data_IF_926908945762
#
_entry.id   IF_926908945762
#
_cell.length_a   1.000
_cell.length_b   1.000
_cell.length_c   1.000
_cell.angle_alpha   90.00
_cell.angle_beta   90.00
_cell.angle_gamma   90.00
#
_symmetry.space_group_name_H-M   'P 1'
#
loop_
_entity.id
_entity.type
_entity.pdbx_description
1 polymer ?
#
# COMPACT_ATOMS: atom_id res chain seq x y z
N UNK A 1 0.40 -25.11 -21.18
CA UNK A 1 -0.27 -26.08 -21.05
C UNK A 1 -1.21 -25.80 -19.21
N UNK A 2 -0.05 -26.31 -18.37
CA UNK A 2 -0.42 -26.39 -16.86
C UNK A 2 -0.16 -24.92 -16.34
N UNK A 3 0.43 -24.03 -16.71
CA UNK A 3 0.50 -22.55 -16.59
C UNK A 3 -0.82 -21.84 -16.75
N UNK A 4 -0.62 -22.58 -17.95
CA UNK A 4 -2.15 -21.64 -19.06
C UNK A 4 -3.55 -21.91 -17.98
N UNK A 5 -3.56 -22.78 -18.05
CA UNK A 5 -4.94 -23.25 -17.34
C UNK A 5 -4.90 -22.71 -15.77
N UNK A 6 -4.09 -22.54 -14.95
CA UNK A 6 -3.80 -21.73 -13.75
C UNK A 6 -3.99 -20.15 -13.58
N UNK A 7 -3.48 -19.54 -14.83
CA UNK A 7 -3.75 -18.38 -14.95
C UNK A 7 -4.95 -18.03 -15.50
N UNK A 8 -5.49 -18.72 -15.96
CA UNK A 8 -7.10 -18.60 -16.13
C UNK A 8 -8.07 -18.59 -14.67
N UNK A 9 -7.62 -19.37 -14.28
CA UNK A 9 -8.64 -20.17 -12.92
C UNK A 9 -8.40 -18.96 -12.37
N UNK A 10 -6.87 -17.82 -12.28
CA UNK A 10 -7.28 -16.71 -11.51
C UNK A 10 -7.76 -15.79 -12.04
N UNK A 11 -7.87 -15.70 -12.95
CA UNK A 11 -8.31 -14.02 -14.09
C UNK A 11 -10.09 -14.48 -13.73
N UNK A 12 -10.26 -15.52 -13.76
CA UNK A 12 -11.45 -16.03 -13.89
C UNK A 12 -12.38 -15.18 -12.60
N UNK A 13 -11.96 -15.31 -11.26
CA UNK A 13 -12.15 -14.78 -10.09
C UNK A 13 -12.18 -13.07 -10.11
N UNK A 14 -11.58 -12.58 -11.45
CA UNK A 14 -11.95 -10.86 -11.41
C UNK A 14 -13.05 -10.26 -12.72
N UNK A 15 -14.09 -10.56 -12.73
CA UNK A 15 -15.10 -9.60 -13.37
C UNK A 15 -14.62 -8.82 -14.51
N UNK A 16 -14.16 -8.00 -13.85
CA UNK A 16 -13.59 -6.52 -14.56
C UNK A 16 -12.17 -6.88 -15.48
N UNK A 17 -11.66 -8.28 -15.39
CA UNK A 17 -10.57 -8.67 -16.70
C UNK A 17 -11.24 -9.21 -17.52
N UNK A 18 -12.70 -9.44 -17.51
CA UNK A 18 -13.32 -10.02 -18.59
C UNK A 18 -13.58 -9.03 -20.28
N UNK A 19 -13.08 -7.51 -19.72
CA UNK A 19 -13.12 -6.85 -21.37
C UNK A 19 -11.52 -6.64 -21.82
N UNK A 20 -11.78 -5.78 -23.06
CA UNK A 20 -10.18 -5.93 -23.65
C UNK A 20 -9.05 -4.84 -23.17
N UNK A 21 -9.64 -3.78 -22.51
CA UNK A 21 -8.81 -3.20 -21.20
C UNK A 21 -8.21 -3.99 -20.54
N UNK A 22 -6.46 -3.97 -20.56
CA UNK A 22 -5.58 -4.78 -19.94
C UNK A 22 -5.03 -3.32 -18.57
N UNK A 23 -5.07 -4.04 -17.58
CA UNK A 23 -4.72 -2.91 -16.21
C UNK A 23 -3.65 -3.56 -15.59
N UNK A 24 -2.51 -2.25 -16.19
CA UNK A 24 -1.51 -2.26 -15.75
C UNK A 24 -1.31 -0.96 -14.67
N UNK A 25 -1.98 -0.48 -14.30
CA UNK A 25 -1.74 0.45 -13.05
C UNK A 25 -2.69 -0.24 -11.47
N UNK A 26 -2.21 -1.10 -10.77
CA UNK A 26 -2.11 -1.72 -9.77
C UNK A 26 -2.41 -0.93 -8.24
N UNK A 27 -1.11 -0.14 -9.19
CA UNK A 27 -0.65 0.67 -7.34
C UNK A 27 -1.06 1.83 -7.32
N UNK A 28 -2.66 1.85 -8.25
CA UNK A 28 -3.98 3.31 -7.99
C UNK A 28 -4.66 2.41 -7.51
N UNK A 29 -4.93 0.68 -7.72
CA UNK A 29 -6.01 -0.10 -7.37
C UNK A 29 -6.23 -1.04 -8.34
N UNK A 30 -6.16 -2.36 -6.96
CA UNK A 30 -6.40 -3.10 -7.85
C UNK A 30 -7.77 -3.87 -8.15
N UNK A 31 -8.37 -5.01 -9.49
CA UNK A 31 -9.80 -5.25 -9.48
C UNK A 31 -9.73 -6.00 -8.22
N UNK A 32 -11.60 -5.65 -8.37
CA UNK A 32 -12.10 -6.44 -6.82
C UNK A 32 -12.47 -8.06 -7.20
N UNK A 33 -12.07 -9.19 -6.48
CA UNK A 33 -12.91 -10.64 -6.55
C UNK A 33 -14.30 -10.38 -6.87
N UNK A 34 -14.66 -11.89 -7.43
CA UNK A 34 -15.89 -11.60 -7.50
C UNK A 34 -16.45 -12.39 -6.47
N UNK A 35 -15.87 -13.14 -5.10
CA UNK A 35 -16.54 -13.67 -4.18
C UNK A 35 -16.37 -12.13 -3.15
N UNK A 36 -15.65 -10.91 -3.24
CA UNK A 36 -15.99 -9.65 -2.04
C UNK A 36 -17.12 -9.10 -2.91
N UNK A 37 -17.37 -8.92 -4.17
CA UNK A 37 -18.36 -8.45 -4.86
C UNK A 37 -19.98 -9.34 -4.31
N UNK A 38 -19.80 -10.43 -4.34
CA UNK A 38 -20.90 -11.14 -4.22
C UNK A 38 -21.64 -11.02 -2.39
N UNK A 39 -20.21 -10.70 -1.79
CA UNK A 39 -20.50 -10.84 -0.32
C UNK A 39 -20.88 -9.46 0.15
N UNK A 40 -21.09 -8.67 -0.21
CA UNK A 40 -21.14 -7.21 0.03
C UNK A 40 -22.99 -7.19 -1.06
N UNK A 41 -22.78 -7.35 -2.58
CA UNK A 41 -24.51 -7.67 -2.63
C UNK A 41 -25.16 -8.29 -1.53
N UNK A 42 -24.78 -9.65 -0.99
CA UNK A 42 -25.58 -10.44 -0.18
C UNK A 42 -26.08 -9.69 1.18
N UNK A 43 -24.98 -9.21 1.97
CA UNK A 43 -25.19 -8.31 2.95
C UNK A 43 -26.32 -7.26 2.75
N UNK A 44 -25.80 -6.41 1.96
CA UNK A 44 -26.70 -5.41 1.47
C UNK A 44 -28.44 -6.10 1.09
N UNK A 45 -28.28 -6.98 0.58
CA UNK A 45 -29.87 -7.83 0.21
C UNK A 45 -30.37 -8.43 1.32
N UNK A 46 -29.30 -8.24 2.73
CA UNK A 46 -30.02 -10.09 3.47
C UNK A 46 -29.67 -9.93 4.75
N UNK A 47 -28.95 -8.80 4.99
CA UNK A 47 -28.02 -8.92 6.57
C UNK A 47 -28.25 -7.21 6.61
N UNK A 48 -28.37 -6.20 6.31
CA UNK A 48 -27.93 -4.86 6.23
C UNK A 48 -28.78 -4.22 7.66
N UNK A 49 -28.30 -4.64 8.47
CA UNK A 49 -28.73 -4.15 9.93
C UNK A 49 -27.82 -3.69 11.04
N UNK A 50 -28.32 -2.80 12.20
CA UNK A 50 -27.77 -2.53 13.34
C UNK A 50 -26.98 -3.72 14.24
N UNK A 51 -25.59 -3.21 14.35
CA UNK A 51 -24.53 -4.42 14.96
C UNK A 51 -24.98 -4.27 16.23
N UNK A 52 -25.21 -5.80 17.06
CA UNK A 52 -25.31 -5.88 18.71
C UNK A 52 -27.02 -5.68 18.76
N UNK A 53 -28.15 -5.63 18.11
CA UNK A 53 -29.34 -6.11 17.99
C UNK A 53 -29.22 -7.78 18.26
N UNK A 54 -30.75 -7.85 19.41
CA UNK A 54 -30.84 -9.28 19.80
C UNK A 54 -31.45 -10.33 18.56
N UNK A 55 -32.16 -10.01 17.61
CA UNK A 55 -32.92 -10.40 16.86
C UNK A 55 -31.88 -11.20 15.71
N UNK A 56 -32.53 -12.33 15.67
CA UNK A 56 -31.38 -13.36 14.67
C UNK A 56 -30.73 -12.64 13.18
N UNK A 57 -31.36 -11.81 12.36
CA UNK A 57 -30.29 -11.43 11.40
C UNK A 57 -29.08 -9.86 12.05
N UNK A 58 -29.48 -9.31 12.83
CA UNK A 58 -28.71 -8.30 13.82
C UNK A 58 -27.54 -9.17 14.55
N UNK A 59 -28.00 -10.70 15.03
CA UNK A 59 -26.65 -11.68 15.45
C UNK A 59 -25.89 -12.01 14.07
N UNK A 60 -26.67 -12.00 13.06
CA UNK A 60 -25.67 -12.69 11.89
C UNK A 60 -24.76 -11.27 11.45
N UNK A 61 -25.43 -10.03 11.90
CA UNK A 61 -24.40 -8.86 11.19
C UNK A 61 -23.54 -8.81 12.04
N UNK A 62 -23.49 -9.00 13.00
CA UNK A 62 -22.35 -8.93 14.55
C UNK A 62 -21.35 -9.67 14.24
N UNK A 63 -22.04 -11.18 13.91
CA UNK A 63 -20.98 -12.36 13.86
C UNK A 63 -20.32 -11.97 12.15
N UNK A 64 -20.68 -11.02 11.14
CA UNK A 64 -20.18 -11.42 10.18
C UNK A 64 -19.42 -10.23 10.15
N UNK A 65 -19.51 -9.09 10.85
CA UNK A 65 -18.66 -7.95 11.20
C UNK A 65 -17.52 -8.51 12.24
N UNK A 66 -17.23 -9.15 13.26
CA UNK A 66 -17.02 -9.49 14.07
C UNK A 66 -15.39 -10.69 12.94
N UNK A 67 -16.40 -11.34 11.85
CA UNK A 67 -15.29 -12.21 11.57
C UNK A 67 -14.05 -11.49 10.50
N UNK A 68 -14.65 -10.06 9.71
CA UNK A 68 -13.65 -9.30 9.49
C UNK A 68 -12.42 -8.80 9.91
N UNK A 69 -12.93 -8.99 11.16
CA UNK A 69 -11.54 -8.16 12.01
C UNK A 69 -10.74 -9.26 12.40
N UNK A 70 -11.07 -10.50 12.84
CA UNK A 70 -10.25 -12.23 12.84
C UNK A 70 -10.12 -12.43 11.44
N UNK A 71 -10.33 -12.01 10.39
CA UNK A 71 -9.85 -12.16 9.13
C UNK A 71 -8.56 -11.25 8.83
N UNK A 72 -8.63 -9.51 8.98
CA UNK A 72 -7.70 -9.14 9.15
C UNK A 72 -6.35 -9.13 9.91
N UNK A 73 -6.80 -9.31 11.27
CA UNK A 73 -6.25 -9.88 12.00
C UNK A 73 -5.19 -10.92 11.70
N UNK A 74 -5.42 -12.15 11.07
CA UNK A 74 -4.69 -13.49 10.44
C UNK A 74 -4.01 -13.14 9.47
N UNK A 75 -4.85 -12.30 8.67
CA UNK A 75 -3.62 -11.92 7.72
C UNK A 75 -2.54 -10.73 7.89
N UNK A 76 -1.84 -10.69 8.69
CA UNK A 76 -0.76 -9.46 9.28
C UNK A 76 -0.29 -10.20 10.44
N UNK A 77 -0.90 -11.22 10.83
CA UNK A 77 -0.29 -12.17 12.40
C UNK A 77 -0.27 -11.19 13.56
N UNK A 78 -1.85 -10.19 13.60
CA UNK A 78 -1.79 -9.42 14.77
C UNK A 78 -3.65 -10.33 15.50
N UNK A 79 -3.69 -9.40 17.02
CA UNK A 79 -4.65 -10.07 16.94
C UNK A 79 -6.46 -8.68 16.81
N UNK A 80 -7.60 -9.31 16.62
CA UNK A 80 -8.09 -8.28 16.36
C UNK A 80 -8.60 -7.34 17.21
N UNK A 81 -8.19 -7.05 18.36
CA UNK A 81 -8.23 -6.07 19.25
C UNK A 81 -6.87 -4.89 18.97
N UNK A 82 -6.19 -4.80 18.26
CA UNK A 82 -4.99 -4.51 17.42
C UNK A 82 -5.06 -3.72 16.25
N UNK A 83 -6.43 -4.27 16.10
CA UNK A 83 -7.19 -3.43 14.77
C UNK A 83 -8.08 -2.21 14.60
N UNK A 84 -7.55 -1.70 13.62
CA UNK A 84 -8.78 -0.65 13.50
C UNK A 84 -8.90 -0.21 11.57
N UNK A 85 -10.77 -0.49 11.34
CA UNK A 85 -11.12 0.02 9.67
C UNK A 85 -11.39 1.38 9.58
N UNK A 86 -11.13 1.95 8.90
CA UNK A 86 -11.49 3.15 8.11
C UNK A 86 -11.88 3.40 6.96
N UNK A 87 -12.22 4.53 6.18
CA UNK A 87 -12.53 5.08 4.82
C UNK A 87 -11.44 4.68 3.74
N UNK A 88 -10.01 5.18 4.77
CA UNK A 88 -8.72 5.45 3.70
C UNK A 88 -7.73 5.57 4.72
N UNK A 89 -6.59 4.80 4.29
CA UNK A 89 -5.07 5.12 4.94
C UNK A 89 -5.13 6.13 5.49
N UNK A 90 -5.08 7.72 4.78
CA UNK A 90 -4.80 9.23 4.55
C UNK A 90 -6.26 8.99 5.97
N UNK A 91 -7.27 9.02 6.04
CA UNK A 91 -8.21 9.29 7.09
C UNK A 91 -7.11 8.57 8.93
N UNK A 92 -7.27 7.10 8.47
CA UNK A 92 -6.38 6.32 9.52
C UNK A 92 -5.23 7.02 10.24
N UNK A 93 -4.36 7.49 9.49
CA UNK A 93 -3.32 8.32 9.84
C UNK A 93 -3.26 10.13 10.51
N UNK A 94 -4.18 10.45 9.83
CA UNK A 94 -4.96 11.23 10.50
C UNK A 94 -5.88 11.13 11.87
N UNK A 95 -6.11 10.27 12.45
CA UNK A 95 -6.71 9.74 13.42
C UNK A 95 -5.71 9.50 13.99
N UNK A 96 -4.35 8.72 13.61
CA UNK A 96 -3.37 8.22 14.77
C UNK A 96 -2.80 9.22 15.17
N UNK A 97 -2.79 10.64 14.20
CA UNK A 97 -1.80 11.41 14.36
C UNK A 97 -2.51 12.58 15.47
N UNK A 98 -3.86 12.70 15.63
CA UNK A 98 -4.74 13.16 16.41
C UNK A 98 -4.48 12.72 18.23
N UNK A 99 -4.55 11.32 17.95
CA UNK A 99 -4.42 10.46 18.83
C UNK A 99 -3.07 10.37 19.52
N UNK A 100 -1.92 10.54 18.58
CA UNK A 100 -0.77 10.33 19.66
C UNK A 100 -0.25 11.87 20.27
N UNK A 101 0.10 11.88 21.83
CA UNK A 101 0.09 12.77 22.02
C UNK A 101 1.80 13.11 23.00
N UNK A 102 2.49 14.62 22.39
CA UNK A 102 3.91 14.01 23.00
C UNK A 102 4.21 15.50 23.72
N UNK A 103 5.52 16.04 23.59
CA UNK A 103 5.58 16.78 24.93
C UNK A 103 6.15 18.01 23.71
N UNK A 104 5.97 19.14 23.93
CA UNK A 104 6.90 20.49 22.44
C UNK A 104 8.40 20.33 22.67
N UNK A 105 8.57 20.28 21.80
CA UNK A 105 10.57 20.14 21.57
C UNK A 105 11.00 18.75 21.60
N UNK A 106 9.96 17.28 21.27
CA UNK A 106 10.06 16.13 21.15
C UNK A 106 10.20 15.86 19.58
N UNK A 107 10.66 15.20 19.18
CA UNK A 107 11.20 14.98 17.55
C UNK A 107 10.44 13.72 17.01
N UNK A 108 9.88 14.54 15.71
CA UNK A 108 9.53 13.03 14.68
C UNK A 108 10.39 13.30 13.34
N UNK A 109 10.86 11.75 12.93
CA UNK A 109 11.21 11.63 11.68
C UNK A 109 10.57 11.45 10.89
N UNK A 110 10.26 11.95 9.70
CA UNK A 110 9.60 11.66 8.71
C UNK A 110 10.13 11.40 7.07
N UNK A 111 9.85 10.56 7.01
CA UNK A 111 10.94 10.03 5.45
C UNK A 111 10.19 10.81 4.20
N UNK A 112 10.88 11.62 3.70
CA UNK A 112 10.30 12.53 2.76
C UNK A 112 10.10 12.29 1.11
N UNK A 113 10.40 10.84 1.19
CA UNK A 113 10.07 10.07 -0.25
C UNK A 113 9.01 9.29 -0.37
N UNK A 114 7.99 9.36 0.66
CA UNK A 114 6.70 8.31 1.14
C UNK A 114 5.55 8.92 -0.08
N UNK A 115 4.45 8.45 -0.07
CA UNK A 115 2.93 8.83 -0.64
C UNK A 115 2.69 10.10 0.50
N UNK A 116 1.95 11.31 0.07
CA UNK A 116 1.73 12.65 0.88
C UNK A 116 0.69 12.00 2.02
N UNK A 117 -0.35 10.77 1.79
CA UNK A 117 -1.02 10.23 2.81
C UNK A 117 0.35 10.19 4.52
N UNK A 118 1.35 9.63 4.28
CA UNK A 118 1.77 9.03 5.10
C UNK A 118 2.85 10.34 5.32
N UNK A 119 2.95 11.82 4.91
CA UNK A 119 3.53 12.86 5.59
C UNK A 119 2.68 13.82 5.93
N UNK A 120 1.58 14.18 5.25
CA UNK A 120 0.87 15.54 5.83
C UNK A 120 0.22 15.65 7.52
N UNK A 121 0.03 14.20 7.51
CA UNK A 121 -0.90 13.88 9.17
C UNK A 121 0.43 14.26 9.75
N UNK A 122 1.88 13.87 9.41
CA UNK A 122 3.21 14.17 10.22
C UNK A 122 3.13 15.13 10.59
N UNK A 123 3.00 16.22 9.79
CA UNK A 123 3.62 17.83 9.29
C UNK A 123 2.75 18.36 10.34
N UNK A 124 1.36 18.46 10.35
CA UNK A 124 0.33 18.86 11.07
C UNK A 124 0.59 18.71 12.42
N UNK A 125 1.05 16.96 12.36
CA UNK A 125 0.77 16.93 14.43
C UNK A 125 2.06 17.56 15.07
N UNK A 126 3.25 17.84 14.19
CA UNK A 126 4.47 18.42 14.41
C UNK A 126 4.21 19.87 14.51
N UNK A 127 3.54 21.01 13.95
CA UNK A 127 2.65 21.87 13.80
C UNK A 127 1.74 22.14 15.03
N UNK A 128 1.19 21.54 15.59
CA UNK A 128 -0.39 20.73 16.65
C UNK A 128 0.27 21.26 18.23
N UNK A 129 1.38 20.54 18.05
CA UNK A 129 2.31 19.94 19.47
C UNK A 129 3.40 20.54 19.20
N UNK A 130 4.15 21.83 18.89
CA UNK A 130 5.17 22.30 18.40
C UNK A 130 6.20 21.34 18.65
N UNK A 131 6.45 20.35 18.20
CA UNK A 131 7.63 19.24 17.83
C UNK A 131 8.68 19.44 16.48
N UNK A 132 9.73 19.30 17.00
CA UNK A 132 10.85 18.55 15.87
C UNK A 132 10.52 18.09 14.86
N UNK A 133 10.51 18.03 13.69
CA UNK A 133 10.23 18.04 12.47
C UNK A 133 11.54 17.74 11.70
N UNK A 134 11.88 16.29 11.67
CA UNK A 134 13.65 15.68 10.97
C UNK A 134 12.87 14.98 9.81
N UNK A 135 13.28 15.63 8.73
CA UNK A 135 13.20 15.32 7.65
C UNK A 135 14.44 13.80 6.93
N UNK A 136 13.87 12.73 7.22
CA UNK A 136 14.65 11.29 6.40
C UNK A 136 15.03 11.34 5.05
N UNK A 137 15.98 11.73 4.10
CA UNK A 137 16.23 11.99 3.19
C UNK A 137 17.27 11.06 2.50
N UNK A 138 16.77 10.41 1.46
CA UNK A 138 17.99 9.20 1.13
C UNK A 138 18.65 10.19 -0.06
N UNK A 139 19.66 9.45 -0.44
CA UNK A 139 20.79 9.94 -1.18
C UNK A 139 20.17 10.26 -2.48
N UNK A 140 19.83 11.61 -3.29
CA UNK A 140 19.09 11.62 -4.20
C UNK A 140 19.97 10.69 -5.93
N UNK A 141 18.95 10.36 -6.53
CA UNK A 141 19.50 9.77 -7.74
C UNK A 141 18.21 8.75 -8.40
N UNK A 142 18.27 7.51 -9.32
CA UNK A 142 17.45 6.92 -9.72
C UNK A 142 16.79 5.89 -8.66
N UNK A 143 17.51 5.51 -7.98
CA UNK A 143 17.03 4.40 -6.80
C UNK A 143 17.51 5.22 -4.97
N UNK A 144 16.58 6.41 -4.99
CA UNK A 144 16.53 6.82 -3.49
C UNK A 144 16.01 5.95 -2.68
N UNK A 145 16.95 5.35 -1.74
CA UNK A 145 16.58 4.16 -1.05
C UNK A 145 16.57 4.73 0.93
N UNK A 146 15.60 4.21 1.39
CA UNK A 146 15.54 4.77 3.04
C UNK A 146 16.42 3.25 3.79
N UNK A 147 16.81 3.81 3.88
CA UNK A 147 18.31 2.87 5.08
C UNK A 147 18.72 3.02 6.41
N UNK A 148 18.44 1.97 6.92
CA UNK A 148 18.47 1.90 8.59
C UNK A 148 19.86 3.23 9.06
N UNK A 149 20.62 2.26 8.36
CA UNK A 149 21.58 2.95 8.93
C UNK A 149 22.00 4.77 8.67
N UNK A 150 20.95 5.13 8.07
CA UNK A 150 21.11 6.69 7.59
C UNK A 150 20.03 7.55 9.09
N UNK A 151 19.77 6.83 9.91
CA UNK A 151 18.70 7.43 10.74
C UNK A 151 19.59 6.98 11.72
N UNK A 152 20.77 7.02 12.11
CA UNK A 152 21.79 7.33 13.23
C UNK A 152 21.81 8.92 13.28
N UNK A 153 21.85 9.31 12.18
CA UNK A 153 22.05 10.87 12.34
C UNK A 153 21.28 12.06 12.66
N UNK A 154 20.04 11.09 12.54
CA UNK A 154 18.56 11.85 12.91
C UNK A 154 17.94 11.53 14.16
N UNK A 155 18.22 10.28 14.76
CA UNK A 155 17.39 9.91 16.13
C UNK A 155 18.54 10.39 17.15
N UNK A 156 17.91 10.81 18.66
CA UNK A 156 18.20 10.92 19.55
C UNK A 156 16.87 10.63 20.97
N UNK A 157 17.42 10.90 22.18
CA UNK A 157 16.40 10.55 23.30
C UNK A 157 15.28 11.22 23.26
N UNK A 158 15.11 12.27 22.31
CA UNK A 158 14.05 13.07 22.57
C UNK A 158 13.32 12.48 21.13
N UNK A 159 13.51 11.57 19.92
CA UNK A 159 12.98 11.30 18.70
C UNK A 159 11.70 10.26 19.76
N UNK A 160 10.26 10.29 19.12
CA UNK A 160 9.01 10.07 19.93
C UNK A 160 8.63 9.13 18.49
N UNK A 161 8.61 8.94 17.61
CA UNK A 161 7.94 8.85 16.13
C UNK A 161 9.08 8.85 14.04
N UNK A 162 9.28 7.68 14.08
CA UNK A 162 9.50 7.22 12.79
C UNK A 162 8.60 7.14 12.12
N UNK A 163 8.81 7.10 10.71
CA UNK A 163 7.61 7.04 10.18
C UNK A 163 8.50 6.62 8.17
N UNK A 164 7.72 5.69 7.29
CA UNK A 164 8.22 5.58 5.99
C UNK A 164 7.36 4.73 5.79
N UNK A 165 7.46 4.73 3.98
CA UNK A 165 6.58 3.68 3.80
C UNK A 165 7.67 2.15 3.74
N UNK A 166 6.61 1.44 3.49
CA UNK A 166 7.42 -0.59 3.14
C UNK A 166 7.57 -0.61 1.92
N UNK A 167 6.89 0.02 0.68
CA UNK A 167 7.47 -0.22 -0.18
C UNK A 167 6.99 0.92 -1.35
N UNK A 168 7.73 1.69 -1.94
CA UNK A 168 7.47 3.02 -2.42
C UNK A 168 6.43 2.69 -3.87
N UNK A 169 4.97 3.48 -3.72
CA UNK A 169 4.45 3.27 -4.63
C UNK A 169 4.80 3.82 -6.06
N UNK A 170 6.27 4.29 -6.00
CA UNK A 170 6.37 4.77 -7.60
C UNK A 170 7.75 3.72 -7.93
N UNK A 171 8.63 3.80 -7.13
CA UNK A 171 9.80 3.35 -7.21
C UNK A 171 9.85 1.68 -6.90
N UNK A 172 8.90 0.92 -6.18
CA UNK A 172 8.64 -0.28 -6.25
C UNK A 172 9.98 -1.02 -5.00
N UNK A 173 10.90 -0.13 -4.78
CA UNK A 173 12.02 -0.76 -3.69
C UNK A 173 11.05 -0.73 -2.17
N UNK A 174 11.23 -2.08 -2.03
CA UNK A 174 11.04 -2.61 -0.65
C UNK A 174 11.68 -1.99 0.57
N UNK A 175 11.76 -0.91 1.51
CA UNK A 175 12.29 -0.57 3.03
C UNK A 175 12.34 -1.67 3.83
N UNK A 176 13.64 -1.97 4.16
CA UNK A 176 13.88 -3.07 5.31
C UNK A 176 13.18 -2.52 6.55
N UNK A 177 11.93 -2.87 6.53
CA UNK A 177 11.27 -2.54 8.36
C UNK A 177 11.30 -2.95 9.23
N UNK A 178 12.23 -4.12 9.64
CA UNK A 178 12.57 -4.46 10.45
C UNK A 178 14.04 -3.74 10.87
N UNK A 179 14.95 -3.63 10.60
CA UNK A 179 16.11 -2.63 11.03
C UNK A 179 15.54 -1.37 10.87
N UNK A 180 14.85 -0.99 10.31
CA UNK A 180 13.81 0.69 10.76
C UNK A 180 13.66 -0.04 12.06
N UNK A 181 12.94 -0.60 12.66
CA UNK A 181 11.68 -0.68 14.08
C UNK A 181 13.38 -1.07 15.08
N UNK A 182 13.72 -1.63 15.01
CA UNK A 182 14.90 -2.11 15.98
C UNK A 182 16.30 -0.85 15.91
N UNK A 183 16.10 0.53 14.94
CA UNK A 183 17.01 1.50 14.89
C UNK A 183 16.00 2.92 15.80
N UNK A 184 15.08 2.40 15.68
CA UNK A 184 13.65 3.58 16.26
C UNK A 184 13.72 3.02 17.40
N UNK A 185 13.22 2.01 17.79
CA UNK A 185 13.39 0.93 19.41
C UNK A 185 14.57 1.22 20.16
N UNK A 186 15.75 1.67 19.24
CA UNK A 186 17.12 1.86 20.05
C UNK A 186 17.10 3.45 21.12
N UNK A 187 15.95 4.28 20.53
CA UNK A 187 16.12 5.03 21.41
C UNK A 187 14.33 5.85 21.87
N UNK A 188 14.06 4.55 22.19
CA UNK A 188 12.37 4.14 22.55
C UNK A 188 11.41 5.26 21.38
N UNK A 189 11.89 5.38 20.45
CA UNK A 189 10.84 6.01 19.30
C UNK A 189 9.62 4.83 18.76
N UNK A 190 8.54 5.06 18.71
CA UNK A 190 7.41 4.43 17.99
C UNK A 190 7.80 4.28 16.11
N UNK A 191 7.22 3.51 15.69
CA UNK A 191 7.93 3.18 14.12
C UNK A 191 6.40 3.05 13.44
N UNK A 192 5.97 3.78 12.71
CA UNK A 192 4.86 3.76 11.80
C UNK A 192 5.30 3.63 10.35
N UNK A 193 4.86 2.29 10.00
CA UNK A 193 4.95 2.21 8.49
C UNK A 193 3.03 2.17 7.53
N UNK A 194 3.35 2.77 6.39
CA UNK A 194 2.61 2.67 5.20
C UNK A 194 2.81 1.87 4.48
N UNK A 195 1.66 0.66 4.68
CA UNK A 195 2.35 -0.64 3.68
C UNK A 195 1.07 -0.65 2.53
N UNK A 196 0.99 0.30 2.12
CA UNK A 196 -0.22 0.61 0.88
C UNK A 196 0.29 0.29 -0.06
N UNK A 197 1.16 0.57 -0.32
CA UNK A 197 1.89 -0.37 -2.15
C UNK A 197 2.58 -1.97 -1.41
N UNK A 198 2.67 -2.39 0.05
CA UNK A 198 3.59 -3.47 0.07
C UNK A 198 2.28 -4.56 0.49
N UNK A 199 1.38 -4.52 0.52
CA UNK A 199 0.32 -5.53 1.10
C UNK A 199 -0.15 -6.27 0.36
N UNK A 200 -0.80 -5.68 -1.51
CA UNK A 200 -1.09 -7.02 -2.45
C UNK A 200 0.05 -8.17 -2.94
N UNK A 201 1.35 -7.67 -2.54
CA UNK A 201 2.45 -8.39 -3.10
C UNK A 201 3.26 -9.25 -2.31
N UNK A 202 3.16 -9.02 -0.88
CA UNK A 202 3.58 -10.07 0.04
C UNK A 202 2.87 -10.23 1.04
N UNK A 203 3.16 -11.38 2.17
CA UNK A 203 2.81 -11.63 3.26
C UNK A 203 3.38 -10.97 4.25
N UNK A 204 2.29 -10.66 5.14
CA UNK A 204 2.90 -9.58 6.32
C UNK A 204 2.79 -10.18 7.34
N UNK A 205 3.36 -9.78 8.38
CA UNK A 205 4.11 -10.38 9.41
C UNK A 205 4.55 -9.38 10.44
N UNK A 206 3.63 -8.68 10.99
CA UNK A 206 3.21 -7.45 12.13
C UNK A 206 4.50 -7.32 13.21
N UNK A 207 4.39 -8.74 13.30
CA UNK A 207 5.11 -9.16 15.05
C UNK A 207 6.35 -9.45 14.44
N UNK A 208 7.10 -9.89 13.22
CA UNK A 208 7.76 -10.23 12.83
C UNK A 208 8.88 -8.95 12.39
N UNK A 209 7.94 -7.84 11.62
CA UNK A 209 8.77 -6.45 11.27
C UNK A 209 9.07 -5.85 12.80
N UNK A 210 8.47 -5.88 13.79
CA UNK A 210 8.92 -4.98 15.16
C UNK A 210 8.00 -3.97 14.96
N UNK A 211 7.16 -3.71 13.85
CA UNK A 211 5.94 -2.36 13.77
C UNK A 211 5.41 -1.76 15.02
N UNK A 212 5.22 -0.52 15.32
CA UNK A 212 4.05 -0.06 16.20
C UNK A 212 3.38 0.07 15.73
N UNK A 213 2.67 0.76 14.50
CA UNK A 213 1.46 0.73 13.70
C UNK A 213 2.40 0.57 12.22
N UNK A 214 1.29 -0.29 11.58
CA UNK A 214 1.04 -0.62 10.40
C UNK A 214 -0.45 -0.49 9.81
N UNK A 215 -0.09 0.38 8.55
CA UNK A 215 -1.46 0.36 7.66
C UNK A 215 -1.34 0.64 6.17
N UNK A 216 -2.89 -0.35 5.76
CA UNK A 216 -2.82 -0.23 4.11
C UNK A 216 -4.78 -0.29 3.38
N UNK A 217 -4.74 -0.19 2.87
CA UNK A 217 -6.23 0.19 2.09
C UNK A 217 -6.49 -1.62 1.19
N UNK A 218 -7.24 -2.21 1.52
CA UNK A 218 -8.17 -3.17 0.95
C UNK A 218 -8.11 -3.35 -0.36
N UNK A 219 -8.51 -1.71 -1.41
CA UNK A 219 -9.31 -1.82 -2.41
C UNK A 219 -7.36 -1.78 -3.39
N UNK A 220 -6.58 -2.15 -2.81
CA UNK A 220 -5.68 -2.58 -3.15
C UNK A 220 -5.05 -3.69 -3.29
N UNK A 221 -5.62 -4.59 -2.38
CA UNK A 221 -5.62 -6.00 -1.86
C UNK A 221 -6.67 -6.65 -2.27
N UNK A 222 -7.25 -6.61 -3.84
CA UNK A 222 -8.44 -7.51 -4.45
C UNK A 222 -9.55 -7.33 -3.73
N UNK A 223 -9.56 -6.16 -2.84
CA UNK A 223 -10.83 -5.89 -2.10
C UNK A 223 -11.95 -4.81 -2.35
N UNK A 224 -12.31 -4.17 -0.94
CA UNK A 224 -13.35 -3.00 -1.49
C UNK A 224 -12.44 -1.80 -1.01
N UNK A 225 -13.09 -0.48 -0.91
CA UNK A 225 -12.15 0.86 -0.79
C UNK A 225 -12.64 0.72 0.84
N UNK A 226 -11.92 0.22 1.63
CA UNK A 226 -11.86 0.61 3.38
C UNK A 226 -10.17 0.19 3.61
N UNK A 227 -9.52 0.41 4.87
CA UNK A 227 -8.66 0.82 5.18
C UNK A 227 -8.35 0.20 6.34
N UNK A 228 -6.84 0.12 6.89
CA UNK A 228 -7.23 -0.49 8.28
C UNK A 228 -5.53 -0.03 8.61
N UNK A 229 -5.68 0.04 10.03
CA UNK A 229 -4.67 0.49 11.00
C UNK A 229 -4.54 -0.61 11.82
N UNK A 230 -2.94 -1.29 12.06
CA UNK A 230 -2.19 -2.01 13.53
C UNK A 230 -2.25 -1.34 13.92
N UNK A 231 -2.24 -1.65 15.52
CA UNK A 231 -1.43 -0.51 16.62
C UNK A 231 -1.01 -1.60 17.51
N UNK A 232 0.34 -2.19 17.95
CA UNK A 232 0.55 -3.01 18.49
C UNK A 232 -0.08 -2.32 20.22
N UNK A 233 -0.21 -3.78 21.21
CA UNK A 233 -0.28 -3.28 22.29
C UNK A 233 0.30 -2.28 22.90
N UNK A 234 1.45 -2.42 22.74
CA UNK A 234 2.46 -1.14 23.41
C UNK A 234 2.41 0.12 23.04
N UNK A 235 2.39 0.22 21.68
CA UNK A 235 1.93 1.57 21.38
C UNK A 235 0.40 1.80 21.62
N UNK A 236 -0.55 1.15 21.76
CA UNK A 236 -1.56 1.56 21.95
C UNK A 236 -1.64 2.67 23.32
N UNK A 237 -0.37 2.10 24.28
CA UNK A 237 -0.81 3.20 25.75
C UNK A 237 0.09 4.05 25.50
N UNK A 238 0.38 4.59 24.02
CA UNK A 238 0.57 6.39 23.87
C UNK A 238 -0.50 7.09 23.14
N UNK A 239 -1.69 6.29 22.86
CA UNK A 239 -2.97 6.83 22.16
C UNK A 239 -3.80 7.35 23.08
N UNK A 240 -4.50 8.83 23.06
CA UNK A 240 -5.74 8.81 23.71
C UNK A 240 -6.92 8.68 22.90
N UNK A 241 -8.20 8.51 23.72
CA UNK A 241 -9.10 7.64 22.68
C UNK A 241 -9.64 9.13 22.45
N UNK A 242 -10.10 9.08 20.71
CA UNK A 242 -10.97 9.81 20.24
C UNK A 242 -12.30 9.19 19.77
N UNK A 243 -13.25 8.21 20.68
CA UNK A 243 -13.88 7.67 20.17
C UNK A 243 -15.23 8.36 22.16
N UNK A 244 -16.15 8.17 21.13
CA UNK A 244 -17.30 8.28 22.61
C UNK A 244 -16.74 8.05 24.37
N UNK A 245 -17.17 9.19 24.55
CA UNK A 245 -16.50 9.29 26.30
C UNK A 245 -17.08 8.06 27.39
N UNK A 246 -18.07 7.25 26.61
CA UNK A 246 -18.96 6.09 26.89
C UNK A 246 -17.98 4.95 26.90
N UNK A 247 -17.25 4.93 25.62
CA UNK A 247 -16.50 3.83 25.12
C UNK A 247 -15.14 3.23 26.20
N UNK A 248 -14.91 2.12 26.04
CA UNK A 248 -13.99 1.50 27.50
C UNK A 248 -12.38 2.08 26.98
N UNK A 249 -12.12 2.15 25.48
CA UNK A 249 -10.93 2.55 25.25
C UNK A 249 -10.22 1.47 25.13
N UNK A 250 -10.34 0.20 25.47
CA UNK A 250 -9.55 -1.54 25.70
C UNK A 250 -9.01 -1.56 24.33
N UNK A 251 -10.11 -1.46 23.40
CA UNK A 251 -9.18 -1.59 21.70
C UNK A 251 -9.02 -0.91 21.16
N UNK A 252 -7.63 -1.32 19.88
CA UNK A 252 -7.29 -0.03 18.69
C UNK A 252 -9.12 0.66 18.38
N UNK A 253 -9.56 -0.16 17.84
CA UNK A 253 -11.07 0.25 17.19
C UNK A 253 -11.70 0.83 18.36
N UNK A 254 -12.26 1.17 20.26
CA UNK A 254 -12.32 1.37 20.67
C UNK A 254 -11.81 3.33 20.56
N UNK A 255 -11.00 3.03 20.51
CA UNK A 255 -10.15 4.41 20.36
C UNK A 255 -9.92 5.20 19.00
N UNK A 256 -9.86 4.33 18.27
CA UNK A 256 -9.57 5.36 16.77
C UNK A 256 -11.00 4.82 15.74
N UNK A 257 -11.70 4.19 15.98
CA UNK A 257 -13.09 3.72 15.36
C UNK A 257 -13.64 5.00 15.03
N UNK A 258 -14.99 4.79 14.31
CA UNK A 258 -15.55 5.90 13.84
C UNK A 258 -17.28 4.69 13.77
N UNK A 259 -18.16 5.48 14.89
CA UNK A 259 -19.46 4.93 14.86
C UNK A 259 -19.82 4.71 13.25
N UNK A 260 -20.96 3.59 13.27
CA UNK A 260 -21.49 3.33 11.89
C UNK A 260 -20.33 3.00 10.73
N UNK A 261 -19.62 2.66 10.94
CA UNK A 261 -18.72 2.38 9.53
C UNK A 261 -19.34 1.29 8.79
N UNK A 262 -18.45 1.38 7.52
CA UNK A 262 -19.16 0.66 6.21
C UNK A 262 -19.26 -1.34 6.60
N UNK A 263 -19.89 -1.54 7.29
CA UNK A 263 -20.02 -2.95 7.97
C UNK A 263 -20.55 -4.13 6.63
N UNK A 264 -20.96 -3.81 5.64
CA UNK A 264 -21.10 -4.26 4.29
C UNK A 264 -20.14 -4.71 3.41
N UNK A 265 -18.58 -3.43 3.34
CA UNK A 265 -17.29 -3.74 3.26
C UNK A 265 -16.86 -4.10 3.91
N UNK A 266 -16.42 -4.22 5.50
CA UNK A 266 -15.52 -4.73 6.28
C UNK A 266 -15.95 -6.19 6.33
N UNK A 267 -17.23 -6.98 6.14
CA UNK A 267 -17.58 -8.22 6.17
C UNK A 267 -17.16 -8.77 5.16
N UNK A 268 -17.25 -8.24 4.02
CA UNK A 268 -16.24 -8.90 2.72
C UNK A 268 -14.82 -9.33 2.92
N UNK A 269 -13.66 -8.78 4.01
CA UNK A 269 -12.74 -9.16 3.70
C UNK A 269 -11.86 -10.48 4.07
N UNK A 270 -13.00 -11.67 4.97
CA UNK A 270 -12.49 -12.86 5.09
C UNK A 270 -12.38 -13.43 3.59
N UNK A 271 -13.02 -12.96 2.19
CA UNK A 271 -12.98 -13.76 1.44
C UNK A 271 -11.80 -13.29 0.40
N UNK A 272 -11.31 -11.76 0.54
CA UNK A 272 -9.61 -11.60 0.45
C UNK A 272 -8.75 -12.60 0.93
N UNK A 273 -9.02 -12.81 2.48
CA UNK A 273 -7.95 -13.47 3.22
C UNK A 273 -8.27 -15.04 2.65
N UNK A 274 -9.27 -15.85 2.41
CA UNK A 274 -9.44 -16.82 1.70
C UNK A 274 -9.16 -17.24 0.65
N UNK A 275 -8.92 -16.20 -0.67
CA UNK A 275 -8.36 -16.11 -1.79
C UNK A 275 -6.59 -16.04 -1.72
N UNK A 276 -6.27 -15.49 -1.06
CA UNK A 276 -4.61 -15.19 -0.84
C UNK A 276 -4.19 -16.35 0.02
N UNK A 277 -4.63 -16.87 1.11
CA UNK A 277 -4.27 -18.55 2.10
C UNK A 277 -3.39 -19.40 1.03
N UNK A 278 -2.55 -19.61 1.42
CA UNK A 278 -1.53 -20.70 0.72
C UNK A 278 -1.44 -20.31 -0.64
N UNK A 279 -1.41 -18.94 -1.32
CA UNK A 279 -0.47 -18.49 -2.63
C UNK A 279 0.42 -17.71 -2.85
N UNK A 280 0.53 -17.16 -1.52
CA UNK A 280 1.66 -16.20 -1.70
C UNK A 280 3.17 -16.67 -2.66
N UNK A 281 3.69 -17.97 -2.34
CA UNK A 281 4.67 -18.22 -3.58
C UNK A 281 4.44 -18.38 -5.01
N UNK A 282 3.14 -18.51 -5.68
CA UNK A 282 2.47 -18.43 -6.80
C UNK A 282 2.57 -16.97 -6.94
N UNK A 283 2.11 -15.92 -6.18
CA UNK A 283 2.37 -15.00 -6.11
C UNK A 283 2.91 -13.84 -6.49
N UNK A 284 4.17 -14.44 -5.64
CA UNK A 284 5.56 -14.01 -5.38
C UNK A 284 6.16 -14.37 -6.68
N UNK A 285 6.37 -15.65 -7.47
CA UNK A 285 6.57 -16.32 -8.48
C UNK A 285 6.20 -15.74 -9.76
N UNK A 286 4.89 -15.41 -9.91
CA UNK A 286 4.10 -14.33 -11.04
C UNK A 286 4.44 -13.15 -11.11
N UNK A 287 4.88 -12.47 -10.33
CA UNK A 287 4.93 -11.36 -10.08
C UNK A 287 6.48 -10.90 -10.25
N UNK A 288 7.48 -11.86 -9.90
CA UNK A 288 8.57 -11.72 -10.56
C UNK A 288 9.08 -11.78 -11.83
N UNK A 289 8.23 -13.00 -12.49
CA UNK A 289 8.38 -13.49 -13.92
C UNK A 289 7.70 -11.87 -15.13
N UNK A 290 6.73 -11.33 -14.60
CA UNK A 290 6.42 -10.10 -15.51
C UNK A 290 7.35 -8.93 -14.90
N UNK A 291 7.80 -9.07 -13.99
CA UNK A 291 9.14 -7.73 -13.53
C UNK A 291 10.20 -8.18 -14.45
N UNK A 292 10.38 -9.32 -14.75
CA UNK A 292 11.75 -10.12 -15.62
C UNK A 292 11.53 -9.63 -16.94
N UNK A 293 10.34 -9.85 -17.43
CA UNK A 293 9.87 -9.65 -18.95
C UNK A 293 10.14 -8.00 -18.85
N UNK A 294 9.51 -7.29 -17.88
CA UNK A 294 9.68 -5.63 -18.15
C UNK A 294 11.12 -5.00 -18.57
N UNK A 295 11.80 -5.50 -16.89
CA UNK A 295 12.77 -5.02 -16.50
C UNK A 295 13.83 -5.38 -18.00
N UNK A 296 13.98 -6.62 -18.53
CA UNK A 296 14.89 -6.83 -19.16
C UNK A 296 14.74 -5.87 -20.49
N UNK A 297 13.55 -5.64 -21.26
CA UNK A 297 13.47 -5.00 -22.59
C UNK A 297 13.55 -3.26 -21.76
N UNK A 298 13.56 -3.07 -20.61
CA UNK A 298 13.77 -1.84 -20.51
C UNK A 298 14.96 -1.57 -20.16
N UNK A 299 16.35 -2.51 -19.76
CA UNK A 299 17.42 -2.28 -19.64
C UNK A 299 18.32 -2.33 -20.59
N UNK A 300 17.98 -2.83 -21.73
CA UNK A 300 18.44 -3.01 -22.97
C UNK A 300 17.91 -1.66 -23.93
N UNK A 301 17.24 -0.56 -23.55
CA UNK A 301 16.93 0.39 -23.97
C UNK A 301 18.00 1.63 -23.62
N UNK A 302 19.22 2.62 -24.35
CA UNK A 302 19.96 3.41 -23.95
C UNK A 302 19.47 4.88 -23.56
N UNK A 303 18.14 4.98 -23.84
CA UNK A 303 17.10 6.08 -23.79
C UNK A 303 16.23 6.04 -22.64
N UNK A 304 16.04 5.18 -22.09
CA UNK A 304 15.30 4.72 -20.85
C UNK A 304 16.40 4.85 -19.44
N UNK A 305 15.55 5.68 -18.80
CA UNK A 305 16.06 5.56 -17.32
C UNK A 305 14.69 4.84 -16.45
N UNK A 306 15.24 3.56 -15.68
CA UNK A 306 14.40 3.29 -14.35
C UNK A 306 14.86 4.05 -13.68
N UNK A 307 13.84 4.10 -12.75
CA UNK A 307 13.37 3.95 -11.19
C UNK A 307 13.65 3.25 -10.71
N UNK A 308 13.88 3.11 -8.85
CA UNK A 308 14.02 1.78 -7.96
C UNK A 308 15.15 1.08 -8.66
N UNK A 309 14.96 -0.25 -7.80
CA UNK A 309 16.02 -1.38 -8.26
C UNK A 309 15.97 -1.93 -9.82
N UNK A 310 16.75 -2.07 -10.45
CA UNK A 310 16.58 -2.23 -11.70
C UNK A 310 16.89 -3.84 -11.55
N UNK A 311 16.03 -4.49 -10.83
CA UNK A 311 16.39 -6.39 -11.09
C UNK A 311 14.86 -6.39 -10.23
N UNK A 312 14.49 -8.00 -10.57
CA UNK A 312 13.41 -8.69 -10.21
C UNK A 312 13.18 -9.51 -8.57
N UNK A 313 14.76 -9.19 -7.78
CA UNK A 313 14.54 -9.93 -6.47
C UNK A 313 13.28 -9.56 -5.83
N UNK A 314 13.25 -10.55 -5.22
CA UNK A 314 11.54 -10.36 -4.71
C UNK A 314 11.59 -9.80 -3.58
N UNK A 315 12.95 -9.92 -2.49
CA UNK A 315 13.34 -8.95 -1.64
C UNK A 315 13.54 -7.71 -1.62
N UNK A 316 13.87 -7.44 -3.17
CA UNK A 316 14.02 -6.23 -3.31
C UNK A 316 12.83 -4.90 -3.89
N UNK A 317 12.03 -5.31 -4.47
CA UNK A 317 11.25 -4.71 -5.21
C UNK A 317 9.56 -5.48 -5.29
N UNK A 318 8.71 -5.03 -5.37
CA UNK A 318 7.25 -5.14 -5.91
C UNK A 318 7.30 -4.84 -6.82
N UNK A 319 6.36 -5.78 -7.63
CA UNK A 319 5.87 -5.26 -9.39
C UNK A 319 5.24 -4.46 -9.56
N UNK A 320 5.86 -2.72 -9.05
CA UNK A 320 5.48 -1.54 -9.89
C UNK A 320 6.96 -0.95 -10.10
N UNK A 321 6.94 -0.59 -11.63
CA UNK A 321 8.23 0.16 -12.23
C UNK A 321 7.85 1.09 -12.93
N UNK A 322 8.74 2.17 -12.58
CA UNK A 322 8.55 3.17 -13.16
C UNK A 322 9.74 4.15 -14.33
N UNK A 323 9.75 4.50 -14.73
CA UNK A 323 10.73 4.88 -15.52
C UNK A 323 10.32 6.17 -16.43
N UNK A 324 11.71 6.82 -17.01
CA UNK A 324 11.32 7.87 -18.30
C UNK A 324 12.17 7.28 -19.40
N UNK A 325 11.99 8.18 -21.04
CA UNK A 325 12.17 7.73 -21.42
C UNK A 325 12.72 8.92 -22.55
N UNK A 326 14.32 9.17 -22.70
CA UNK A 326 14.68 10.37 -22.99
C UNK A 326 14.16 11.02 -24.76
N UNK A 327 13.46 12.16 -24.52
CA UNK A 327 13.09 13.31 -25.48
C UNK A 327 11.19 12.66 -25.76
N UNK A 328 10.93 11.85 -24.96
CA UNK A 328 9.61 11.94 -24.42
C UNK A 328 9.18 12.59 -22.91
N UNK A 329 8.44 12.99 -23.05
CA UNK A 329 7.37 13.92 -21.97
C UNK A 329 6.08 12.28 -21.58
N UNK A 330 6.72 12.31 -20.07
CA UNK A 330 5.74 10.97 -19.59
C UNK A 330 4.38 10.46 -19.69
N UNK A 331 3.28 11.60 -20.16
CA UNK A 331 2.42 11.65 -20.46
C UNK A 331 2.39 11.73 -21.64
N UNK A 332 2.86 12.24 -22.93
CA UNK A 332 2.67 11.99 -24.03
C UNK A 332 3.20 10.53 -24.34
N UNK A 333 4.18 10.11 -23.91
CA UNK A 333 4.49 8.37 -24.17
C UNK A 333 3.25 7.44 -23.71
N UNK A 334 2.68 8.09 -22.41
CA UNK A 334 1.05 6.96 -21.72
C UNK A 334 0.19 7.41 -22.90
N UNK A 335 -0.28 8.35 -23.35
CA UNK A 335 -1.12 8.79 -23.95
C UNK A 335 -1.12 8.34 -25.95
N UNK A 336 0.48 8.18 -26.21
CA UNK A 336 0.37 7.67 -27.41
C UNK A 336 0.64 6.24 -27.24
N UNK A 337 0.76 5.55 -26.60
CA UNK A 337 0.61 4.08 -26.01
C UNK A 337 -0.80 3.78 -25.94
N UNK A 338 -1.46 4.50 -25.07
CA UNK A 338 -3.05 4.01 -25.29
C UNK A 338 -3.99 4.51 -25.78
N UNK A 339 -3.75 5.68 -27.00
CA UNK A 339 -4.22 6.25 -28.48
C UNK A 339 -3.87 4.87 -29.49
N UNK A 340 -3.35 4.08 -29.12
CA UNK A 340 -2.94 2.69 -30.17
C UNK A 340 -2.98 1.17 -29.71
N UNK A 341 -3.34 1.35 -28.42
CA UNK A 341 -3.64 -0.40 -27.94
C UNK A 341 -4.85 -0.46 -26.43
N UNK A 342 -4.81 -1.41 -25.90
CA UNK A 342 -5.80 -1.66 -24.62
C UNK A 342 -4.93 -1.57 -23.35
N UNK A 343 -3.59 -1.34 -23.32
CA UNK A 343 -2.93 -1.43 -22.11
C UNK A 343 -3.15 0.35 -21.37
N UNK A 344 -4.01 0.26 -19.96
CA UNK A 344 -3.74 0.79 -19.38
C UNK A 344 -2.62 0.81 -18.03
N UNK A 345 -1.63 1.90 -18.16
CA UNK A 345 -1.02 2.39 -17.14
C UNK A 345 -0.56 3.87 -16.88
N UNK A 346 -0.38 4.75 -16.07
CA UNK A 346 -0.54 6.00 -15.56
C UNK A 346 1.22 6.91 -16.11
N UNK A 347 1.04 8.16 -15.93
CA UNK A 347 1.94 8.54 -15.26
C UNK A 347 1.95 9.93 -14.79
N UNK A 348 3.29 10.57 -13.92
CA UNK A 348 3.11 11.76 -12.79
C UNK A 348 3.33 11.46 -11.80
N UNK A 349 3.11 12.10 -10.64
CA UNK A 349 4.09 11.99 -9.92
C UNK A 349 3.61 11.08 -8.31
N UNK A 350 1.77 10.63 -9.15
CA UNK A 350 1.59 9.96 -7.81
C UNK A 350 1.33 9.81 -6.20
N UNK A 351 0.88 11.14 -6.20
CA UNK A 351 0.66 12.01 -4.45
C UNK A 351 2.49 11.72 -3.50
N UNK A 352 3.73 11.20 -4.89
CA UNK A 352 4.75 11.44 -3.78
C UNK A 352 5.62 12.35 -4.67
N UNK A 353 5.35 13.57 -4.65
CA UNK A 353 5.95 14.89 -5.37
C UNK A 353 7.24 15.17 -5.14
N UNK A 354 7.38 15.12 -3.59
CA UNK A 354 8.79 15.65 -2.65
C UNK A 354 9.81 14.31 -3.21
N UNK A 355 9.63 13.03 -3.64
CA UNK A 355 9.93 12.04 -4.36
C UNK A 355 10.88 12.41 -5.60
N UNK A 356 9.62 12.57 -6.48
CA UNK A 356 9.66 12.96 -7.85
C UNK A 356 10.61 14.15 -8.04
N UNK A 357 10.23 15.14 -7.57
CA UNK A 357 11.04 16.63 -7.30
C UNK A 357 12.32 16.47 -7.16
N UNK A 358 12.32 16.26 -5.64
CA UNK A 358 13.58 16.34 -5.00
C UNK A 358 14.39 15.32 -4.87
N UNK A 359 13.66 14.37 -5.08
CA UNK A 359 14.85 12.59 -5.06
C UNK A 359 15.37 12.41 -6.39
N UNK A 360 14.75 12.22 -7.69
CA UNK A 360 14.51 11.60 -8.92
C UNK A 360 14.71 12.95 -9.75
N UNK A 361 15.02 14.37 -9.34
CA UNK A 361 14.78 15.72 -10.25
C UNK A 361 14.51 15.83 -11.09
N UNK A 362 12.60 15.42 -11.10
CA UNK A 362 11.81 15.30 -12.47
C UNK A 362 10.68 16.56 -12.16
N UNK A 363 10.42 16.71 -13.43
CA UNK A 363 9.29 17.81 -13.06
C UNK A 363 7.95 17.15 -13.41
N UNK A 364 6.90 17.68 -13.17
CA UNK A 364 5.39 17.92 -12.85
C UNK A 364 4.84 16.65 -13.38
N UNK A 365 5.30 16.18 -15.05
CA UNK A 365 5.02 15.23 -15.38
C UNK A 365 5.55 13.85 -14.86
N UNK A 366 6.51 13.95 -13.96
CA UNK A 366 6.75 12.77 -13.37
C UNK A 366 7.55 11.63 -13.87
N UNK A 367 6.71 10.55 -13.31
CA UNK A 367 7.37 8.87 -14.49
C UNK A 367 6.14 8.39 -14.99
N UNK A 368 6.74 7.12 -16.37
CA UNK A 368 6.16 6.41 -16.89
C UNK A 368 6.03 5.43 -15.58
N UNK A 369 4.77 4.97 -15.14
CA UNK A 369 4.69 3.66 -13.85
C UNK A 369 3.57 2.82 -14.77
N UNK A 370 4.07 1.38 -14.72
CA UNK A 370 3.61 0.62 -14.92
C UNK A 370 3.44 -0.84 -13.63
N UNK A 371 2.23 -1.09 -13.22
CA UNK A 371 2.14 -1.82 -12.30
C UNK A 371 1.00 -3.02 -12.33
N UNK A 372 1.99 -4.27 -11.66
CA UNK A 372 1.46 -5.51 -12.20
C UNK A 372 1.37 -5.97 -10.95
N UNK A 373 0.63 -6.98 -10.66
CA UNK A 373 -0.15 -7.91 -9.84
C UNK A 373 -0.09 -9.22 -10.52
N UNK A 374 -0.62 -10.33 -9.59
CA UNK A 374 -0.45 -11.45 -9.88
C UNK A 374 -1.50 -12.26 -10.70
N UNK A 375 -2.34 -11.75 -11.14
CA UNK A 375 -3.34 -11.82 -12.71
C UNK A 375 -3.28 -11.28 -13.46
N UNK A 376 -2.40 -10.49 -13.83
CA UNK A 376 -1.77 -9.90 -15.16
C UNK A 376 -0.67 -11.17 -15.42
N UNK A 377 -0.29 -11.43 -17.06
CA UNK A 377 0.35 -12.61 -17.58
C UNK A 377 1.40 -11.69 -18.40
N UNK A 378 2.13 -12.62 -18.38
CA UNK A 378 3.18 -12.69 -19.25
C UNK A 378 3.18 -11.91 -21.29
N UNK A 379 2.07 -12.62 -21.26
CA UNK A 379 2.05 -12.03 -22.79
C UNK A 379 1.39 -10.77 -22.46
N UNK A 380 0.23 -10.16 -21.86
CA UNK A 380 0.34 -9.02 -21.65
C UNK A 380 1.38 -8.01 -21.50
N UNK A 381 2.57 -8.55 -20.67
CA UNK A 381 3.70 -7.04 -20.84
C UNK A 381 4.29 -7.72 -22.06
N UNK A 382 4.38 -8.53 -22.82
CA UNK A 382 5.16 -8.67 -23.85
C UNK A 382 3.92 -7.79 -24.81
N UNK A 383 3.06 -8.03 -24.69
CA UNK A 383 1.70 -6.72 -25.87
C UNK A 383 2.58 -5.90 -25.35
N UNK A 384 2.56 -4.85 -24.44
CA UNK A 384 2.38 -3.61 -23.62
C UNK A 384 4.09 -3.40 -24.52
N UNK A 385 5.20 -3.98 -23.92
CA UNK A 385 6.37 -4.00 -24.99
C UNK A 385 6.59 -3.46 -26.31
N UNK A 386 6.18 -5.10 -26.84
CA UNK A 386 5.33 -4.26 -28.50
C UNK A 386 4.74 -2.48 -28.57
N UNK A 387 3.67 -2.58 -28.06
CA UNK A 387 3.24 -1.17 -28.01
C UNK A 387 3.81 -0.05 -28.18
N UNK A 388 5.24 -0.02 -26.53
CA UNK A 388 5.75 0.69 -26.15
C UNK A 388 7.33 0.99 -27.42
N UNK A 389 7.57 -0.12 -27.91
CA UNK A 389 8.98 -0.12 -29.38
C UNK A 389 7.53 0.46 -30.21
N UNK A 390 6.45 0.72 -30.46
CA UNK A 390 5.66 0.92 -32.04
C UNK A 390 5.99 2.34 -31.57
N UNK A 391 5.74 3.22 -30.60
CA UNK A 391 5.53 4.36 -30.35
C UNK A 391 7.05 4.92 -30.18
N UNK A 392 7.68 4.26 -29.35
CA UNK A 392 9.15 5.21 -29.57
C UNK A 392 10.01 4.50 -30.38
N UNK A 393 10.10 3.89 -31.11
CA UNK A 393 10.78 3.57 -32.14
C UNK A 393 10.80 4.25 -33.63
N UNK A 394 9.25 4.89 -33.53
CA UNK A 394 8.53 5.82 -34.77
C UNK A 394 8.92 7.43 -34.34
N UNK A 395 10.21 7.40 -33.30
CA UNK A 395 10.18 9.26 -32.92
C UNK A 395 11.82 9.06 -33.18
N UNK A 396 12.75 8.20 -33.62
CA UNK A 396 14.20 8.45 -34.40
C UNK A 396 14.09 9.24 -35.43
#
# INVERSE_FOLDING_TARGET
MAFDNHQKDVRDRFPALQQEQVFFDNAGGSQTLDTVIDSIRDYLSSTNVQLGASYAVGKKSTAAYSAGYQAAAKYINANPDEIVFGASTTQLLRNLSYALKFNPGDEIVVSRIDHEANIASWVDLAERQNLILKWWKPAPGPNPQLLAKDLAGLLSSKTRLVTCTHASNILGTITDVRDVADAAHSVGALLCVDAVAYAPHRPIDVKAFGVDFYCFSWYKVYGPHISMLYGSWSAQTHLRSLGHFFNPSATLEDKLGLAAGSYELLQSIPKVVEYLDSKWDKVIAQEASLQYELLSYLIDKPNVTIYGVPNEHVSERVATISFSVKGWNSKDLVEAVENKSTYAFRWGTFYSDRLVREALGLGKDGVVRVSMVHYNTVDEVKGLIRALDEVIGNSS
#
